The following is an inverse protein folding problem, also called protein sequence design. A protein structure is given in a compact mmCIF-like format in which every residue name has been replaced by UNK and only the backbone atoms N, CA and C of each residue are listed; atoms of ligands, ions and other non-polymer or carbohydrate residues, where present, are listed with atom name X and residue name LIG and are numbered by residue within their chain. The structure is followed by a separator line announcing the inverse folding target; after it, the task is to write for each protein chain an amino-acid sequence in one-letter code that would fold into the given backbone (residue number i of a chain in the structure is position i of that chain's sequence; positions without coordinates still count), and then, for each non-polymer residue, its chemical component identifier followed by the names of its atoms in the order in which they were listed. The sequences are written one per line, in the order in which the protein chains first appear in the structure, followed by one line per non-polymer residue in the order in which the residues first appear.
data_IF_393601063622
#
_entry.id   IF_393601063622
#
_cell.length_a   1.000
_cell.length_b   1.000
_cell.length_c   1.000
_cell.angle_alpha   90.00
_cell.angle_beta   90.00
_cell.angle_gamma   90.00
#
_symmetry.space_group_name_H-M   'P 1'
#
loop_
_entity.id
_entity.type
_entity.pdbx_description
1 polymer ?
#
# COMPACT_ATOMS: atom_id res chain seq x y z
N UNK A 1 15.98 -40.73 -6.83
CA UNK A 1 15.73 -39.48 -5.84
C UNK A 1 14.23 -39.30 -6.34
N UNK A 2 13.40 -39.05 -5.06
CA UNK A 2 11.60 -39.22 -5.15
C UNK A 2 11.64 -37.42 -5.02
N UNK A 3 10.94 -36.98 -5.73
CA UNK A 3 10.62 -35.52 -5.66
C UNK A 3 8.97 -35.77 -4.46
N UNK A 4 9.41 -35.08 -3.87
CA UNK A 4 8.07 -34.94 -2.55
C UNK A 4 7.14 -33.44 -2.97
N UNK A 5 6.46 -33.90 -3.99
CA UNK A 5 4.89 -32.89 -3.91
C UNK A 5 3.76 -32.60 -2.67
N UNK A 6 4.25 -31.60 -1.98
CA UNK A 6 3.39 -30.96 -1.09
C UNK A 6 2.34 -30.04 -1.93
N UNK A 7 1.24 -30.64 -1.99
CA UNK A 7 -0.62 -30.15 -2.02
C UNK A 7 -0.90 -29.72 -0.82
N UNK A 8 -0.64 -28.07 -0.93
CA UNK A 8 -1.46 -27.48 0.39
C UNK A 8 -2.84 -26.82 -0.27
N UNK A 9 -3.82 -27.30 0.40
CA UNK A 9 -5.02 -27.11 -0.35
C UNK A 9 -5.62 -26.28 0.54
N UNK A 10 -5.02 -24.46 0.61
CA UNK A 10 -6.49 -23.96 0.95
C UNK A 10 -7.51 -23.53 0.89
N UNK A 11 -8.27 -24.06 1.91
CA UNK A 11 -10.26 -23.87 1.50
C UNK A 11 -10.39 -22.45 2.21
N UNK A 12 -10.67 -21.58 1.28
CA UNK A 12 -11.60 -20.45 1.97
C UNK A 12 -12.47 -20.47 2.12
N UNK A 13 -13.16 -20.72 3.64
CA UNK A 13 -14.62 -20.11 3.18
C UNK A 13 -15.05 -18.92 4.09
N UNK A 14 -15.78 -18.60 2.66
CA UNK A 14 -16.30 -16.73 2.42
C UNK A 14 -17.62 -17.57 3.41
N UNK A 15 -17.73 -16.79 4.76
CA UNK A 15 -19.45 -16.99 4.77
C UNK A 15 -20.07 -15.32 4.66
N UNK A 16 -20.37 -15.14 3.54
CA UNK A 16 -21.37 -14.05 3.70
C UNK A 16 -22.56 -14.07 5.03
N UNK A 17 -22.59 -12.90 5.35
CA UNK A 17 -23.54 -12.51 6.47
C UNK A 17 -24.82 -11.55 5.71
N UNK A 18 -25.77 -12.30 5.19
CA UNK A 18 -26.72 -11.71 4.99
C UNK A 18 -27.65 -10.99 6.31
N UNK A 19 -27.27 -9.90 6.64
CA UNK A 19 -28.31 -8.99 7.97
C UNK A 19 -29.84 -9.00 6.89
N UNK A 20 -30.69 -9.42 7.66
CA UNK A 20 -32.42 -8.83 7.33
C UNK A 20 -32.18 -7.49 7.80
N UNK A 21 -32.55 -6.00 6.26
CA UNK A 21 -33.13 -5.10 6.56
C UNK A 21 -34.73 -5.09 7.58
N UNK A 22 -34.83 -4.73 8.59
CA UNK A 22 -36.21 -4.54 9.12
C UNK A 22 -36.05 -2.88 8.98
N UNK A 23 -37.54 -2.39 7.80
CA UNK A 23 -37.70 -0.92 7.17
C UNK A 23 -38.55 -0.44 8.56
N UNK A 24 -37.97 0.52 9.17
CA UNK A 24 -39.01 0.86 10.13
C UNK A 24 -39.23 2.27 9.71
N UNK A 25 -40.58 2.71 8.99
CA UNK A 25 -41.35 3.47 8.34
C UNK A 25 -41.81 4.47 9.58
N UNK A 26 -41.18 5.14 10.22
CA UNK A 26 -41.37 6.56 11.61
C UNK A 26 -41.25 7.95 10.96
N UNK A 27 -42.61 9.02 10.95
CA UNK A 27 -43.21 10.04 10.34
C UNK A 27 -42.39 10.87 10.98
N UNK A 28 -42.41 12.10 10.03
CA UNK A 28 -42.34 13.71 10.38
C UNK A 28 -42.26 14.21 11.79
N UNK A 29 -41.26 14.71 12.07
CA UNK A 29 -41.33 16.01 12.75
C UNK A 29 -40.06 17.17 12.39
N UNK A 30 -40.19 18.46 11.72
CA UNK A 30 -39.09 19.24 11.39
C UNK A 30 -38.82 19.93 12.98
N UNK A 31 -37.58 18.77 13.33
CA UNK A 31 -36.10 19.55 13.90
C UNK A 31 -35.67 20.45 13.08
N UNK A 32 -35.62 21.58 12.88
CA UNK A 32 -34.54 22.90 12.70
C UNK A 32 -33.36 22.98 13.81
N UNK A 33 -32.58 21.82 13.98
CA UNK A 33 -31.33 22.55 14.04
C UNK A 33 -30.56 21.22 12.90
N UNK A 34 -29.88 22.57 12.12
CA UNK A 34 -29.11 22.21 10.83
C UNK A 34 -27.85 22.44 12.02
N UNK A 35 -27.62 21.22 12.87
CA UNK A 35 -26.07 21.04 13.31
C UNK A 35 -24.93 20.88 11.56
N UNK A 36 -24.66 21.92 12.04
CA UNK A 36 -23.12 22.11 10.40
C UNK A 36 -22.27 21.34 10.98
N UNK A 37 -22.73 20.22 10.79
CA UNK A 37 -21.10 19.14 10.45
C UNK A 37 -20.09 19.44 10.12
N UNK A 38 -19.32 20.70 10.50
CA UNK A 38 -18.19 20.61 10.20
C UNK A 38 -17.35 19.32 9.64
N UNK A 39 -17.40 19.27 8.27
CA UNK A 39 -16.67 18.70 7.45
C UNK A 39 -15.39 18.32 7.75
N UNK A 40 -15.12 17.44 8.52
CA UNK A 40 -13.89 17.63 8.68
C UNK A 40 -12.65 17.52 7.86
N UNK A 41 -11.59 18.27 7.63
CA UNK A 41 -10.92 18.31 6.32
C UNK A 41 -9.81 17.11 6.46
N UNK A 42 -9.80 16.29 4.83
CA UNK A 42 -9.19 15.54 4.91
C UNK A 42 -7.60 15.82 4.74
N UNK A 43 -6.40 15.03 5.38
CA UNK A 43 -5.47 15.64 5.55
C UNK A 43 -5.12 16.02 4.15
N UNK A 44 -4.10 16.74 4.14
CA UNK A 44 -3.18 17.11 2.85
C UNK A 44 -2.13 16.71 2.25
N UNK A 45 -1.74 15.50 3.22
CA UNK A 45 -0.57 14.77 3.14
C UNK A 45 -0.83 13.71 3.97
N UNK A 46 -0.45 12.14 3.71
CA UNK A 46 -0.52 10.99 4.36
C UNK A 46 1.49 10.81 4.35
N UNK A 47 1.33 10.79 5.27
CA UNK A 47 3.06 9.84 6.12
C UNK A 47 2.97 8.34 6.43
N UNK A 48 3.73 7.31 5.73
CA UNK A 48 3.79 5.86 5.88
C UNK A 48 4.66 5.90 6.67
N UNK A 49 4.82 4.68 7.89
CA UNK A 49 5.86 4.54 8.12
C UNK A 49 5.99 3.11 8.34
N UNK A 50 6.65 1.70 7.96
CA UNK A 50 6.58 0.29 7.78
C UNK A 50 7.66 -0.53 7.88
N UNK A 51 7.46 -1.84 7.10
CA UNK A 51 8.01 -2.40 7.07
C UNK A 51 7.88 -2.84 5.23
N UNK A 52 8.89 -3.29 4.48
CA UNK A 52 8.96 -4.21 3.26
C UNK A 52 9.60 -5.38 3.31
N UNK A 53 8.78 -5.63 2.78
CA UNK A 53 9.60 -7.43 2.19
C UNK A 53 9.86 -7.32 0.56
N UNK A 54 10.54 -7.69 0.49
CA UNK A 54 10.81 -8.04 -1.20
C UNK A 54 11.48 -9.50 -1.16
N UNK A 55 10.30 -10.12 -2.40
CA UNK A 55 10.87 -11.44 -2.98
C UNK A 55 11.68 -11.52 -4.35
N UNK A 56 12.46 -12.01 -4.52
CA UNK A 56 12.92 -11.55 -6.28
C UNK A 56 12.61 -13.26 -6.94
N UNK A 57 11.71 -13.40 -8.06
CA UNK A 57 11.45 -14.37 -8.90
C UNK A 57 12.46 -15.40 -9.04
N UNK A 58 13.91 -14.47 -9.72
CA UNK A 58 14.93 -15.23 -10.01
C UNK A 58 15.89 -16.21 -8.94
N UNK A 59 15.00 -16.29 -7.89
CA UNK A 59 15.67 -16.60 -6.96
C UNK A 59 16.02 -16.04 -5.42
N UNK A 60 16.13 -16.59 -4.33
CA UNK A 60 16.79 -15.34 -3.60
C UNK A 60 16.36 -15.73 -2.01
N UNK A 61 16.38 -15.45 -1.21
CA UNK A 61 15.79 -15.22 -0.20
C UNK A 61 14.93 -14.18 0.22
N UNK A 62 13.51 -13.92 1.21
CA UNK A 62 13.00 -12.93 0.73
C UNK A 62 13.93 -11.72 1.90
N UNK A 63 14.18 -10.52 1.20
CA UNK A 63 14.61 -8.89 2.49
C UNK A 63 13.76 -8.55 2.85
N UNK A 64 14.17 -7.77 3.83
CA UNK A 64 13.56 -6.81 4.78
C UNK A 64 14.07 -5.70 4.74
N UNK A 65 13.09 -4.38 4.76
CA UNK A 65 14.20 -2.91 5.25
C UNK A 65 12.80 -2.46 5.96
N UNK A 66 13.19 -1.38 6.44
CA UNK A 66 12.11 -0.31 6.93
C UNK A 66 11.70 0.31 5.78
N UNK A 67 10.46 1.03 5.51
CA UNK A 67 9.66 1.27 4.87
C UNK A 67 9.14 3.32 5.02
N UNK A 68 9.38 4.20 4.41
CA UNK A 68 8.78 5.23 4.55
C UNK A 68 8.74 5.86 3.36
N UNK A 69 7.46 6.42 3.43
CA UNK A 69 6.85 7.07 1.60
C UNK A 69 5.66 8.20 2.41
N UNK A 70 5.74 9.19 1.49
CA UNK A 70 4.69 10.35 1.59
C UNK A 70 3.97 10.40 0.39
N UNK A 71 2.43 10.39 0.72
CA UNK A 71 1.54 10.50 -0.44
C UNK A 71 0.74 11.82 -0.19
N UNK A 72 0.90 12.33 -1.39
CA UNK A 72 -0.32 13.81 -1.24
C UNK A 72 -1.90 13.54 -2.49
N UNK A 73 -2.83 14.47 -2.11
CA UNK A 73 -3.69 14.13 -3.49
C UNK A 73 -3.68 15.28 -3.89
N UNK A 74 -3.31 15.25 -5.51
CA UNK A 74 -3.52 16.60 -6.05
C UNK A 74 -4.56 17.09 -6.50
N UNK A 75 -5.82 16.02 -6.85
CA UNK A 75 -7.08 15.92 -7.28
C UNK A 75 -8.04 14.84 -6.55
N UNK A 76 -8.69 15.42 -5.80
CA UNK A 76 -9.74 14.21 -4.40
C UNK A 76 -10.44 13.48 -5.48
N UNK A 77 -10.59 12.14 -5.00
CA UNK A 77 -11.03 11.04 -5.41
C UNK A 77 -10.57 10.87 -6.74
N UNK A 78 -9.12 10.90 -7.60
CA UNK A 78 -9.11 10.70 -8.93
C UNK A 78 -7.35 10.52 -8.97
N UNK A 79 -6.84 11.45 -8.57
CA UNK A 79 -5.48 10.77 -8.05
C UNK A 79 -4.29 11.57 -7.21
N UNK A 80 -4.07 9.96 -6.60
CA UNK A 80 -3.06 10.58 -5.84
C UNK A 80 -1.44 10.46 -6.16
N UNK A 81 -0.50 10.70 -5.65
CA UNK A 81 1.00 10.96 -5.63
C UNK A 81 1.38 9.84 -4.45
N UNK A 82 2.40 9.24 -4.32
CA UNK A 82 3.54 8.52 -3.15
C UNK A 82 4.56 9.15 -3.60
N UNK A 83 5.44 9.36 -2.77
CA UNK A 83 6.63 9.12 -2.86
C UNK A 83 7.35 8.00 -1.89
N UNK A 84 8.08 6.85 -2.15
CA UNK A 84 8.63 5.87 -1.02
C UNK A 84 9.93 5.95 -0.81
N UNK A 85 10.69 4.77 0.04
CA UNK A 85 11.93 4.67 0.27
C UNK A 85 12.03 3.41 1.19
N UNK A 86 12.84 2.61 0.45
CA UNK A 86 12.90 1.29 1.19
C UNK A 86 14.60 1.09 1.00
N UNK A 87 15.60 0.89 2.55
CA UNK A 87 16.84 0.28 2.31
C UNK A 87 17.06 -1.08 2.65
N UNK A 88 17.09 -1.77 2.21
CA UNK A 88 17.57 -3.10 1.91
C UNK A 88 18.94 -3.57 2.53
N UNK A 89 19.15 -4.38 3.62
CA UNK A 89 20.34 -4.35 4.16
C UNK A 89 20.78 -5.95 3.96
N UNK A 90 21.77 -6.24 3.36
CA UNK A 90 22.39 -7.77 3.35
C UNK A 90 23.96 -7.73 3.69
N UNK A 91 24.18 -8.80 4.56
CA UNK A 91 25.41 -8.99 4.53
C UNK A 91 26.43 -8.26 3.22
N UNK A 92 26.19 -8.27 2.46
CA UNK A 92 27.31 -7.98 1.76
C UNK A 92 26.41 -7.07 0.63
N UNK A 93 25.83 -6.14 0.77
CA UNK A 93 24.82 -5.40 -0.56
C UNK A 93 24.04 -4.76 0.69
N UNK A 94 23.95 -3.22 -0.26
CA UNK A 94 22.67 -2.06 0.43
C UNK A 94 22.23 -1.88 -1.16
N UNK A 95 20.94 -1.93 -1.03
CA UNK A 95 20.04 -1.47 -2.12
C UNK A 95 19.00 -0.58 -1.17
N UNK A 96 18.83 0.43 -2.21
CA UNK A 96 17.90 1.44 -1.96
C UNK A 96 17.24 1.52 -3.05
N UNK A 97 15.49 1.05 -2.70
CA UNK A 97 14.40 1.38 -3.41
C UNK A 97 13.77 2.88 -3.35
N UNK A 98 13.81 3.46 -4.33
CA UNK A 98 13.09 4.85 -4.18
C UNK A 98 12.26 4.77 -5.27
N UNK A 99 10.60 5.14 -4.75
CA UNK A 99 9.74 4.95 -6.18
C UNK A 99 8.94 6.27 -6.26
N UNK A 100 8.41 6.24 -6.96
CA UNK A 100 6.91 7.54 -7.22
C UNK A 100 5.87 6.99 -7.92
N UNK A 101 4.76 6.66 -7.08
CA UNK A 101 3.58 6.13 -7.47
C UNK A 101 2.63 7.20 -8.00
N UNK A 102 1.72 6.55 -8.89
CA UNK A 102 0.59 7.59 -9.26
C UNK A 102 -0.45 6.68 -9.01
N UNK A 103 -1.06 7.12 -7.54
CA UNK A 103 -2.31 5.95 -7.43
C UNK A 103 -3.82 6.33 -7.65
N UNK A 104 -5.02 5.40 -7.68
CA UNK A 104 -6.47 5.70 -8.20
C UNK A 104 -6.93 5.44 -7.21
N UNK A 105 -7.62 6.78 -6.06
CA UNK A 105 -8.08 5.79 -5.00
C UNK A 105 -9.61 5.33 -5.52
N UNK A 106 -10.04 4.38 -4.20
CA UNK A 106 -11.57 4.50 -4.29
C UNK A 106 -11.82 4.12 -2.81
N UNK A 107 -12.87 5.09 -2.44
CA UNK A 107 -13.02 5.38 -1.01
C UNK A 107 -14.03 3.93 -0.57
N UNK A 108 -13.78 3.24 -0.19
CA UNK A 108 -14.49 1.86 -0.14
C UNK A 108 -15.80 1.93 1.19
N UNK A 109 -15.08 2.53 2.42
CA UNK A 109 -15.99 3.29 3.34
C UNK A 109 -15.24 4.74 4.08
N UNK A 110 -15.82 5.38 4.90
CA UNK A 110 -15.09 6.33 5.50
C UNK A 110 -14.17 5.75 7.06
N UNK A 111 -13.82 4.05 6.84
CA UNK A 111 -12.59 3.93 7.55
C UNK A 111 -11.73 2.78 6.66
N UNK A 112 -11.78 2.50 5.36
CA UNK A 112 -11.39 2.08 4.87
C UNK A 112 -11.15 2.66 3.54
N UNK A 113 -9.54 3.02 2.60
CA UNK A 113 -9.60 2.98 1.42
C UNK A 113 -8.74 1.86 0.05
N UNK A 114 -9.30 1.92 -1.14
CA UNK A 114 -7.98 1.07 -1.81
C UNK A 114 -7.52 1.73 -2.62
N UNK A 115 -6.84 1.48 -3.07
CA UNK A 115 -5.88 2.04 -4.28
C UNK A 115 -5.34 1.34 -5.26
N UNK A 116 -5.05 1.86 -6.50
CA UNK A 116 -4.10 0.91 -7.65
C UNK A 116 -3.13 2.06 -8.09
N UNK A 117 -1.77 2.23 -7.86
CA UNK A 117 -0.64 2.81 -8.17
C UNK A 117 0.10 2.10 -9.40
N UNK A 118 0.89 2.88 -10.11
CA UNK A 118 1.96 2.16 -11.23
C UNK A 118 2.63 3.40 -10.97
N UNK A 119 4.47 3.11 -11.29
CA UNK A 119 5.40 4.46 -11.62
C UNK A 119 6.47 3.75 -11.46
N UNK A 120 7.29 4.65 -12.11
CA UNK A 120 8.89 4.32 -11.42
C UNK A 120 9.30 4.40 -10.50
N UNK A 121 10.58 3.10 -9.89
CA UNK A 121 11.26 2.62 -9.28
C UNK A 121 12.74 2.97 -9.34
N UNK A 122 13.66 4.07 -8.94
CA UNK A 122 15.06 3.98 -8.99
C UNK A 122 14.85 3.11 -7.92
N UNK A 123 16.00 1.93 -8.54
CA UNK A 123 17.06 0.51 -7.23
C UNK A 123 18.84 1.48 -7.76
N UNK A 124 19.10 1.38 -6.48
CA UNK A 124 20.71 2.12 -5.79
C UNK A 124 21.00 0.60 -5.31
N UNK A 125 21.63 -0.41 -5.98
CA UNK A 125 22.67 -0.75 -5.53
C UNK A 125 23.95 -0.87 -5.10
N UNK A 126 24.67 -1.04 -3.87
CA UNK A 126 25.82 -1.74 -3.72
C UNK A 126 25.88 -2.48 -3.00
N UNK A 127 27.24 -3.15 -3.70
CA UNK A 127 27.26 -4.76 -3.42
C UNK A 127 29.02 -5.15 -4.07
N UNK A 128 29.70 -5.69 -2.96
CA UNK A 128 30.96 -5.99 -3.19
C UNK A 128 32.05 -4.65 -3.57
N UNK A 129 31.32 -3.51 -3.17
CA UNK A 129 31.90 -1.93 -3.40
C UNK A 129 32.00 -1.95 -4.41
N UNK A 130 31.09 -2.09 -5.44
CA UNK A 130 30.64 -1.86 -7.11
C UNK A 130 29.31 -0.96 -6.56
N UNK A 131 29.06 -0.35 -7.23
CA UNK A 131 27.34 0.53 -7.51
C UNK A 131 26.85 0.29 -8.60
N UNK A 132 25.76 -0.29 -9.05
CA UNK A 132 24.72 -0.03 -10.36
C UNK A 132 23.62 0.18 -9.60
N UNK A 133 22.94 1.66 -10.74
CA UNK A 133 21.91 1.87 -10.54
C UNK A 133 20.93 1.07 -11.75
N UNK A 134 19.19 0.84 -11.32
CA UNK A 134 18.64 0.39 -12.55
C UNK A 134 17.38 1.20 -12.57
N UNK A 135 16.43 1.15 -13.32
CA UNK A 135 15.06 1.92 -13.47
C UNK A 135 14.61 0.32 -13.65
N UNK A 136 13.29 0.12 -12.55
CA UNK A 136 11.98 -0.90 -12.75
C UNK A 136 10.51 0.18 -12.90
N UNK A 137 9.71 -0.42 -12.92
CA UNK A 137 8.54 -0.29 -12.91
C UNK A 137 7.67 -0.95 -12.15
N UNK A 138 6.97 -0.40 -10.99
CA UNK A 138 6.06 -1.12 -10.05
C UNK A 138 4.59 -0.65 -10.32
N UNK A 139 3.68 -1.29 -10.01
CA UNK A 139 2.45 -1.87 -9.85
C UNK A 139 2.09 -2.27 -8.29
N UNK A 140 1.60 -1.01 -8.25
CA UNK A 140 1.07 -1.23 -6.35
C UNK A 140 -0.25 -1.57 -6.12
N UNK A 141 -0.82 -2.18 -5.27
CA UNK A 141 -2.37 -1.98 -4.83
C UNK A 141 -1.83 -1.61 -2.96
N UNK A 142 -2.64 -0.62 -2.69
CA UNK A 142 -2.78 -0.11 -0.94
C UNK A 142 -4.21 -0.50 -0.68
N UNK A 143 -3.97 -1.16 0.23
CA UNK A 143 -5.37 -1.09 1.54
C UNK A 143 -4.75 -0.28 3.29
N UNK A 144 -5.79 0.94 2.79
CA UNK A 144 -5.47 2.15 3.91
C UNK A 144 -6.65 1.81 4.86
N UNK A 145 -6.48 1.64 5.93
CA UNK A 145 -8.04 1.39 7.27
C UNK A 145 -7.58 2.39 8.70
N UNK A 146 -8.29 3.32 8.48
CA UNK A 146 -8.39 4.30 9.60
C UNK A 146 -9.64 4.35 10.56
N UNK A 147 -9.05 3.71 11.92
CA UNK A 147 -10.13 2.98 12.77
C UNK A 147 -11.07 4.04 13.20
N UNK A 148 -10.71 5.35 13.29
CA UNK A 148 -11.40 6.47 13.61
C UNK A 148 -12.66 7.41 12.27
N UNK A 149 -11.74 6.81 11.57
CA UNK A 149 -12.58 7.47 10.09
C UNK A 149 -12.37 8.79 9.91
N UNK A 150 -11.17 9.41 10.94
CA UNK A 150 -10.81 10.37 10.56
C UNK A 150 -9.40 11.42 10.19
N UNK A 151 -8.38 9.80 9.67
CA UNK A 151 -7.92 9.98 9.03
C UNK A 151 -6.80 10.64 9.36
N UNK A 152 -6.69 10.57 10.76
CA UNK A 152 -5.23 10.66 11.33
C UNK A 152 -4.45 9.92 11.73
N UNK A 153 -4.41 8.93 11.71
CA UNK A 153 -3.93 7.14 12.80
C UNK A 153 -4.62 6.48 12.03
N UNK A 154 -3.58 5.50 11.19
CA UNK A 154 -4.53 4.07 10.77
C UNK A 154 -3.60 3.17 10.36
N UNK A 155 -3.35 2.29 9.58
CA UNK A 155 -2.54 1.43 9.01
C UNK A 155 -2.84 0.80 7.44
N UNK A 156 -1.92 0.66 6.58
CA UNK A 156 -1.76 0.48 5.84
C UNK A 156 -1.25 -1.32 5.37
N UNK A 157 -1.55 -1.75 3.83
CA UNK A 157 -0.76 -3.04 3.22
C UNK A 157 -0.87 -2.52 2.01
N UNK A 158 0.46 -2.81 1.46
CA UNK A 158 0.51 -2.50 0.11
C UNK A 158 1.41 -3.67 -0.72
N UNK A 159 0.44 -4.68 -1.50
CA UNK A 159 1.12 -5.83 -1.98
C UNK A 159 2.20 -4.97 -3.30
N UNK A 160 3.25 -5.11 -4.00
CA UNK A 160 3.55 -4.49 -5.05
C UNK A 160 4.30 -5.26 -6.06
N UNK A 161 4.38 -5.22 -7.47
CA UNK A 161 5.27 -6.23 -8.33
C UNK A 161 5.64 -5.20 -8.82
N UNK A 162 7.23 -5.44 -8.95
CA UNK A 162 8.51 -4.52 -9.65
C UNK A 162 9.18 -5.48 -11.11
N UNK A 163 9.24 -4.87 -11.84
CA UNK A 163 9.61 -5.20 -13.44
C UNK A 163 10.43 -4.70 -13.62
N UNK A 164 12.02 -5.01 -13.58
CA UNK A 164 13.11 -4.59 -13.76
C UNK A 164 13.82 -4.10 -15.58
N UNK A 165 13.60 -2.62 -15.95
CA UNK A 165 13.93 -2.59 -17.24
C UNK A 165 15.56 -3.17 -18.33
N UNK A 166 16.36 -3.08 -17.07
CA UNK A 166 17.58 -3.82 -17.29
C UNK A 166 18.10 -4.73 -17.35
N UNK A 167 19.04 -4.70 -17.97
CA UNK A 167 19.80 -6.55 -17.96
C UNK A 167 18.97 -7.79 -17.69
N UNK A 168 18.15 -8.82 -17.76
CA UNK A 168 17.98 -9.30 -17.26
C UNK A 168 16.09 -9.52 -17.10
N UNK A 169 15.67 -8.45 -17.11
CA UNK A 169 14.14 -8.42 -16.56
C UNK A 169 13.68 -8.89 -15.55
N UNK A 170 14.20 -8.68 -14.20
CA UNK A 170 14.29 -9.20 -12.95
C UNK A 170 13.30 -8.56 -12.29
N UNK A 171 12.43 -9.82 -12.19
CA UNK A 171 10.76 -9.47 -11.61
C UNK A 171 10.95 -9.94 -10.22
N UNK A 172 10.12 -9.04 -9.35
CA UNK A 172 9.70 -9.19 -7.58
C UNK A 172 8.30 -8.53 -7.49
N UNK A 173 7.96 -9.64 -6.42
CA UNK A 173 6.73 -9.19 -5.36
C UNK A 173 7.51 -8.77 -4.16
N UNK A 174 7.26 -7.30 -3.79
CA UNK A 174 7.26 -6.80 -2.46
C UNK A 174 5.58 -6.51 -1.50
N UNK A 175 5.89 -6.57 -0.72
CA UNK A 175 4.93 -6.30 0.26
C UNK A 175 4.94 -5.21 1.44
N UNK A 176 4.39 -4.37 1.63
CA UNK A 176 4.75 -3.00 2.75
C UNK A 176 4.13 -2.91 4.00
N UNK A 177 3.88 -3.02 5.01
CA UNK A 177 2.84 -2.88 5.88
C UNK A 177 3.57 -1.72 7.31
N UNK A 178 2.37 -1.04 7.86
CA UNK A 178 2.75 0.19 8.47
C UNK A 178 1.59 0.93 9.44
N UNK A 179 2.17 2.06 9.31
CA UNK A 179 0.55 2.82 10.08
C UNK A 179 1.33 4.17 9.03
N UNK A 180 -0.17 4.55 9.21
CA UNK A 180 -0.68 5.94 8.63
C UNK A 180 -0.77 7.15 9.07
N UNK A 181 0.01 8.11 9.12
CA UNK A 181 -0.13 9.44 9.38
C UNK A 181 -1.06 10.31 9.06
N UNK A 182 -1.27 11.35 8.69
CA UNK A 182 -2.73 12.29 8.46
C UNK A 182 -2.22 13.09 8.99
N UNK A 183 -1.54 14.40 7.64
CA UNK A 183 -0.94 15.46 7.92
C UNK A 183 -2.10 16.53 7.51
N UNK A 184 -2.81 17.51 8.92
CA UNK A 184 -3.64 18.21 8.36
C UNK A 184 -3.26 19.25 7.87
#
# INVERSE_FOLDING_TARGET
MRPYLFMIAGASLFQVFCLPVHGQTSSNAPSLNAQETTKEKDPIAILEVGAAQSWNFSGGAATFAPNVAAEVTPIENWLEHEAGVSPFYTRNSTEWDIDLLFKKPWTISRKAEFMVGVGPQWVHLRQNGKVTNSISGEIAGDFMFWPTGKHRFGWFLEPAYDYGFAGGHQQSIGMSVGLLIGIP
#
